data_IF_536613038207
#
_entry.id   IF_536613038207
#
_cell.length_a   1.000
_cell.length_b   1.000
_cell.length_c   1.000
_cell.angle_alpha   90.00
_cell.angle_beta   90.00
_cell.angle_gamma   90.00
#
_symmetry.space_group_name_H-M   'P 1'
#
loop_
_entity.id
_entity.type
_entity.pdbx_description
1 polymer ?
#
# COMPACT_ATOMS: atom_id res chain seq x y z
N UNK A 1 1.78 -3.07 -6.51
CA UNK A 1 0.16 -3.09 -6.71
C UNK A 1 -0.17 -3.40 -8.28
N UNK A 2 -0.99 -4.04 -8.85
CA UNK A 2 -1.22 -4.28 -10.31
C UNK A 2 -1.90 -3.44 -11.17
N UNK A 3 -1.68 -3.46 -12.21
CA UNK A 3 -2.44 -1.85 -12.98
C UNK A 3 -3.66 -2.56 -12.92
N UNK A 4 -4.17 -0.70 -12.87
CA UNK A 4 -5.79 -0.66 -12.82
C UNK A 4 -5.93 -0.33 -14.10
N UNK A 5 -7.07 -0.98 -14.73
CA UNK A 5 -7.40 -0.90 -15.87
C UNK A 5 -8.89 0.18 -15.72
N UNK A 6 -9.70 0.82 -17.05
CA UNK A 6 -10.47 1.76 -16.96
C UNK A 6 -11.43 1.13 -18.05
N UNK A 7 -12.93 1.63 -17.38
CA UNK A 7 -14.10 0.69 -18.07
C UNK A 7 -15.17 0.99 -17.52
N UNK A 8 -15.09 2.77 -17.83
CA UNK A 8 -15.99 4.22 -17.40
C UNK A 8 -17.24 3.45 -18.12
N UNK A 9 -18.44 3.74 -17.15
CA UNK A 9 -19.56 3.71 -17.21
C UNK A 9 -20.67 5.16 -18.28
N UNK A 10 -21.34 5.10 -18.53
CA UNK A 10 -21.93 6.56 -19.05
C UNK A 10 -23.18 6.19 -18.38
N UNK A 11 -23.54 5.46 -17.26
CA UNK A 11 -25.03 5.29 -16.74
C UNK A 11 -24.78 5.66 -15.46
N UNK A 12 -25.71 4.99 -13.89
CA UNK A 12 -25.02 4.96 -13.02
C UNK A 12 -24.18 5.58 -11.90
N UNK A 13 -24.03 7.07 -12.45
CA UNK A 13 -23.51 7.69 -11.58
C UNK A 13 -24.29 9.64 -11.49
N UNK A 14 -23.52 10.40 -11.03
CA UNK A 14 -23.47 11.49 -10.99
C UNK A 14 -22.59 12.52 -11.26
N UNK A 15 -22.54 13.29 -12.21
CA UNK A 15 -20.80 14.44 -12.68
C UNK A 15 -20.79 14.97 -11.49
N UNK A 16 -19.54 14.94 -10.90
CA UNK A 16 -18.87 15.84 -9.74
C UNK A 16 -19.32 15.49 -8.65
N UNK A 17 -19.25 16.09 -7.46
CA UNK A 17 -19.15 15.73 -5.85
C UNK A 17 -20.01 16.48 -5.51
N UNK A 18 -20.65 17.76 -6.13
CA UNK A 18 -21.54 18.67 -5.19
C UNK A 18 -20.66 19.64 -4.12
N UNK A 19 -19.36 19.69 -4.90
CA UNK A 19 -18.59 20.73 -4.00
C UNK A 19 -18.24 20.01 -2.93
N UNK A 20 -18.36 18.16 -2.57
CA UNK A 20 -17.41 17.81 -1.85
C UNK A 20 -15.94 17.20 -2.09
N UNK A 21 -14.97 17.60 -1.16
CA UNK A 21 -14.18 16.78 -1.38
C UNK A 21 -14.23 15.11 -1.12
N UNK A 22 -13.26 14.51 -1.61
CA UNK A 22 -12.94 12.88 -0.83
C UNK A 22 -12.60 12.60 0.34
N UNK A 23 -12.88 11.91 0.83
CA UNK A 23 -12.45 12.19 2.52
C UNK A 23 -12.70 10.56 3.28
N UNK A 24 -13.09 9.70 2.06
CA UNK A 24 -13.48 7.96 3.18
C UNK A 24 -13.14 7.21 1.70
N UNK A 25 -12.54 5.94 2.07
CA UNK A 25 -13.29 4.66 1.15
C UNK A 25 -14.19 4.31 2.03
N UNK A 26 -15.04 3.15 1.47
CA UNK A 26 -15.88 2.46 1.39
C UNK A 26 -15.79 1.23 0.98
N UNK A 27 -15.66 -0.23 1.74
CA UNK A 27 -14.88 -1.02 1.04
C UNK A 27 -16.48 -2.12 1.35
N UNK A 28 -16.61 -2.66 0.04
CA UNK A 28 -18.17 -3.48 -0.21
C UNK A 28 -17.64 -4.87 -0.87
N UNK A 29 -18.48 -5.51 -1.15
CA UNK A 29 -18.02 -6.74 -1.66
C UNK A 29 -19.60 -7.29 -2.70
N UNK A 30 -19.25 -7.75 -3.49
CA UNK A 30 -20.35 -7.94 -4.72
C UNK A 30 -21.82 -9.03 -4.13
N UNK A 31 -21.31 -10.36 -2.96
CA UNK A 31 -22.37 -10.44 -2.57
C UNK A 31 -22.15 -11.94 -3.82
N UNK A 32 -21.54 -12.03 -4.77
CA UNK A 32 -21.85 -13.34 -6.04
C UNK A 32 -20.38 -14.34 -5.65
N UNK A 33 -21.10 -15.59 -6.85
CA UNK A 33 -20.31 -16.25 -6.47
C UNK A 33 -19.20 -16.58 -7.63
N UNK A 34 -18.18 -16.39 -7.75
CA UNK A 34 -17.29 -16.49 -9.05
C UNK A 34 -17.35 -15.44 -9.90
N UNK A 35 -17.64 -14.36 -9.43
CA UNK A 35 -17.83 -13.21 -10.39
C UNK A 35 -15.85 -12.77 -10.33
N UNK A 36 -16.14 -11.55 -11.44
CA UNK A 36 -14.69 -10.85 -11.77
C UNK A 36 -15.19 -9.47 -11.97
N UNK A 37 -13.62 -8.40 -12.09
CA UNK A 37 -14.09 -7.59 -11.75
C UNK A 37 -14.02 -6.26 -13.41
N UNK A 38 -13.61 -7.22 -14.53
CA UNK A 38 -14.19 -6.65 -15.54
C UNK A 38 -15.63 -7.59 -16.03
N UNK A 39 -16.08 -8.14 -15.61
CA UNK A 39 -17.88 -8.79 -15.47
C UNK A 39 -18.54 -7.91 -14.75
N UNK A 40 -18.02 -7.88 -13.58
CA UNK A 40 -19.04 -6.39 -12.83
C UNK A 40 -18.87 -5.12 -13.38
N UNK A 41 -17.70 -4.64 -14.29
CA UNK A 41 -17.76 -3.33 -15.15
C UNK A 41 -18.70 -3.14 -16.30
N UNK A 42 -18.47 -4.55 -17.04
CA UNK A 42 -19.45 -4.42 -17.96
C UNK A 42 -20.58 -4.63 -17.35
N UNK A 43 -21.37 -5.70 -16.39
CA UNK A 43 -22.59 -5.13 -16.37
C UNK A 43 -23.28 -3.95 -15.39
N UNK A 44 -22.18 -3.19 -15.06
CA UNK A 44 -23.03 -2.14 -14.47
C UNK A 44 -22.78 -0.61 -15.40
N UNK A 45 -22.01 -1.27 -16.74
CA UNK A 45 -22.41 -0.45 -18.20
C UNK A 45 -23.22 -0.88 -18.70
N UNK A 46 -23.60 -2.23 -18.92
CA UNK A 46 -24.67 -2.02 -19.51
C UNK A 46 -26.66 -1.84 -19.19
N UNK A 47 -26.17 -1.67 -17.98
CA UNK A 47 -27.69 -1.01 -17.70
C UNK A 47 -27.82 -0.06 -16.24
N UNK A 48 -29.29 0.28 -16.36
CA UNK A 48 -29.66 1.54 -15.67
C UNK A 48 -30.03 0.81 -14.00
N UNK A 49 -29.19 0.47 -12.90
CA UNK A 49 -29.44 -0.16 -11.67
C UNK A 49 -29.85 0.73 -10.73
N UNK A 50 -29.60 1.70 -10.67
CA UNK A 50 -29.41 3.36 -9.82
C UNK A 50 -28.33 2.57 -8.60
N UNK A 51 -27.58 1.97 -9.16
CA UNK A 51 -26.36 2.20 -8.18
C UNK A 51 -25.00 1.55 -8.82
N UNK A 52 -23.73 1.83 -8.02
CA UNK A 52 -22.57 2.40 -9.06
C UNK A 52 -21.45 1.85 -7.60
N UNK A 53 -20.08 1.31 -8.19
CA UNK A 53 -18.56 1.60 -7.56
C UNK A 53 -17.93 2.32 -8.26
N UNK A 54 -16.26 3.00 -7.64
CA UNK A 54 -15.86 3.64 -8.32
C UNK A 54 -14.76 2.14 -9.04
N UNK A 55 -14.71 1.33 -8.08
CA UNK A 55 -13.66 0.41 -8.20
C UNK A 55 -14.14 -1.12 -8.06
N UNK A 56 -13.98 -1.96 -8.58
CA UNK A 56 -14.25 -3.47 -8.97
C UNK A 56 -12.76 -4.06 -8.61
N UNK A 57 -12.69 -4.83 -7.91
CA UNK A 57 -11.29 -5.52 -7.76
C UNK A 57 -11.50 -7.08 -7.59
N UNK A 58 -10.81 -8.08 -8.25
CA UNK A 58 -10.73 -9.61 -7.98
C UNK A 58 -9.78 -9.65 -7.54
N UNK A 59 -9.52 -10.90 -7.87
CA UNK A 59 -7.54 -11.64 -7.73
C UNK A 59 -6.93 -11.62 -8.77
N UNK A 60 -7.06 -10.60 -9.78
CA UNK A 60 -6.22 -10.45 -10.68
C UNK A 60 -6.11 -8.80 -11.64
N UNK A 61 -7.48 -8.56 -11.05
CA UNK A 61 -8.07 -7.02 -11.90
C UNK A 61 -8.17 -6.11 -10.99
N UNK A 62 -7.78 -5.05 -11.22
CA UNK A 62 -8.45 -3.91 -10.76
C UNK A 62 -9.24 -3.09 -11.93
N UNK A 63 -10.39 -2.72 -11.97
CA UNK A 63 -11.38 -1.99 -12.60
C UNK A 63 -11.58 -0.89 -12.51
N UNK A 64 -11.70 0.37 -12.55
CA UNK A 64 -12.34 1.98 -12.40
C UNK A 64 -13.50 1.61 -13.37
N UNK A 65 -14.70 2.26 -12.93
CA UNK A 65 -15.66 2.57 -13.51
C UNK A 65 -16.44 3.09 -13.51
N UNK A 66 -15.88 4.19 -12.14
CA UNK A 66 -16.53 5.68 -12.03
C UNK A 66 -15.26 6.75 -11.99
N UNK A 67 -14.99 7.64 -12.37
CA UNK A 67 -14.08 8.14 -12.07
C UNK A 67 -14.30 8.77 -11.00
N UNK A 68 -12.97 8.89 -10.09
CA UNK A 68 -13.17 9.43 -8.87
C UNK A 68 -13.74 11.03 -8.49
N UNK A 69 -13.44 11.65 -9.71
CA UNK A 69 -14.37 12.93 -9.76
C UNK A 69 -15.55 13.14 -9.70
N UNK A 70 -15.88 12.19 -10.11
CA UNK A 70 -17.69 11.59 -10.36
C UNK A 70 -17.94 10.97 -8.87
N UNK A 71 -19.23 10.71 -8.34
CA UNK A 71 -20.37 10.63 -7.54
C UNK A 71 -20.79 9.35 -8.23
N UNK A 72 -20.22 7.74 -7.44
CA UNK A 72 -20.56 6.78 -7.61
C UNK A 72 -21.68 6.41 -6.50
N UNK A 73 -22.72 5.33 -6.74
CA UNK A 73 -23.93 5.25 -5.77
C UNK A 73 -23.87 3.87 -5.06
N UNK A 74 -23.18 4.00 -4.41
CA UNK A 74 -22.77 2.96 -3.65
C UNK A 74 -23.69 2.42 -2.26
N UNK A 75 -23.08 3.86 -1.12
CA UNK A 75 -23.49 3.66 -0.11
C UNK A 75 -24.62 5.04 0.48
N UNK A 76 -25.41 5.53 0.11
CA UNK A 76 -26.65 5.91 -0.36
C UNK A 76 -28.32 5.21 0.66
N UNK A 77 -27.92 4.29 0.55
CA UNK A 77 -29.18 2.99 1.25
C UNK A 77 -30.12 3.90 2.12
N UNK A 78 -31.57 4.20 1.35
CA UNK A 78 -32.78 4.58 2.38
C UNK A 78 -33.29 3.57 3.27
N UNK A 79 -32.75 2.63 3.03
CA UNK A 79 -33.23 1.61 4.22
C UNK A 79 -32.67 1.55 5.58
N UNK A 80 -33.98 1.22 6.16
CA UNK A 80 -33.10 1.29 8.03
C UNK A 80 -32.53 -0.48 8.23
N UNK A 81 -31.74 -0.75 8.25
CA UNK A 81 -31.03 -2.05 8.46
C UNK A 81 -30.92 -1.76 10.12
N UNK A 82 -31.53 -3.11 11.06
CA UNK A 82 -31.10 -3.03 12.76
C UNK A 82 -30.41 -3.81 12.90
N UNK A 83 -29.08 -3.92 12.27
CA UNK A 83 -28.11 -5.27 12.40
C UNK A 83 -26.59 -4.71 13.20
N UNK A 84 -26.56 -3.16 13.80
CA UNK A 84 -26.13 -2.72 15.12
C UNK A 84 -25.11 -1.72 14.47
N UNK A 85 -24.94 -1.68 13.16
CA UNK A 85 -23.95 -0.65 12.54
C UNK A 85 -24.44 0.66 11.93
N UNK A 86 -24.44 1.37 10.88
CA UNK A 86 -25.04 2.77 10.77
C UNK A 86 -23.94 4.19 12.06
N UNK A 87 -22.82 3.74 12.29
CA UNK A 87 -22.35 4.86 13.32
C UNK A 87 -22.00 6.23 12.21
N UNK A 88 -21.96 6.04 10.99
CA UNK A 88 -21.48 6.76 10.12
C UNK A 88 -22.70 7.27 9.32
N UNK A 89 -24.03 6.98 9.31
CA UNK A 89 -25.20 7.54 9.13
C UNK A 89 -25.03 8.99 8.77
N UNK A 90 -25.22 9.81 7.30
CA UNK A 90 -25.32 10.76 7.13
C UNK A 90 -23.87 11.54 7.27
N UNK A 91 -22.89 11.05 7.60
CA UNK A 91 -21.81 11.64 7.60
C UNK A 91 -20.86 10.97 6.52
N UNK A 92 -21.00 9.73 6.06
CA UNK A 92 -20.29 9.28 5.12
C UNK A 92 -21.08 9.15 4.20
N UNK A 93 -20.91 9.63 2.67
CA UNK A 93 -22.13 9.43 1.71
C UNK A 93 -21.26 9.60 0.28
N UNK A 94 -22.23 9.19 -0.86
CA UNK A 94 -21.81 8.83 -2.14
C UNK A 94 -21.07 10.32 -2.65
N UNK A 95 -21.07 11.13 -2.40
CA UNK A 95 -20.33 12.56 -3.05
C UNK A 95 -19.23 12.84 -1.91
N UNK A 96 -18.56 12.07 -0.77
CA UNK A 96 -17.66 12.09 0.03
C UNK A 96 -16.44 10.95 0.27
N UNK A 97 -17.22 9.68 -0.39
CA UNK A 97 -16.40 9.10 -0.27
C UNK A 97 -15.76 8.11 -1.79
N UNK A 98 -15.36 6.91 -1.98
CA UNK A 98 -14.75 6.06 -2.87
C UNK A 98 -14.98 4.95 -2.48
N UNK A 99 -16.46 4.34 -3.14
CA UNK A 99 -16.86 3.02 -3.11
C UNK A 99 -16.00 2.16 -3.97
N UNK A 100 -15.32 1.10 -3.32
CA UNK A 100 -14.87 -0.33 -3.89
C UNK A 100 -15.05 -1.69 -3.46
N UNK A 101 -15.59 -1.84 -4.78
CA UNK A 101 -16.15 -4.14 -4.86
C UNK A 101 -15.61 -4.56 -4.86
N UNK A 102 -15.09 -5.38 -3.34
CA UNK A 102 -14.40 -6.61 -3.33
C UNK A 102 -15.38 -7.83 -4.53
N UNK A 103 -14.26 -8.63 -5.60
CA UNK A 103 -15.49 -10.02 -6.07
C UNK A 103 -15.13 -10.68 -4.30
N UNK A 104 -16.16 -11.86 -5.11
CA UNK A 104 -16.81 -12.84 -3.93
C UNK A 104 -16.65 -14.21 -4.51
N UNK A 105 -16.50 -14.87 -3.85
CA UNK A 105 -16.79 -16.46 -4.03
C UNK A 105 -17.58 -17.05 -2.99
N UNK A 106 -18.41 -18.13 -3.41
CA UNK A 106 -18.92 -18.73 -2.39
C UNK A 106 -18.01 -20.37 -1.96
N UNK A 107 -18.04 -20.62 -1.25
CA UNK A 107 -16.91 -21.99 -0.42
C UNK A 107 -18.01 -22.51 0.86
N UNK A 108 -18.59 -23.30 0.72
CA UNK A 108 -19.61 -24.36 1.63
C UNK A 108 -20.50 -23.72 1.67
N UNK A 109 -21.34 -22.86 0.99
CA UNK A 109 -22.58 -22.37 0.59
C UNK A 109 -21.99 -20.72 1.69
N UNK A 110 -20.85 -20.21 2.29
CA UNK A 110 -20.80 -18.94 2.84
C UNK A 110 -19.62 -18.32 2.01
N UNK A 111 -20.23 -16.81 1.81
CA UNK A 111 -19.21 -15.63 0.84
C UNK A 111 -17.45 -15.66 1.73
N UNK A 112 -17.06 -15.49 0.52
CA UNK A 112 -15.63 -15.44 0.77
C UNK A 112 -14.94 -14.15 -0.26
N UNK A 113 -14.06 -13.10 0.85
CA UNK A 113 -13.10 -12.79 -0.25
C UNK A 113 -11.81 -13.46 -0.24
N UNK A 114 -11.30 -13.55 -1.40
CA UNK A 114 -10.07 -14.32 -1.68
C UNK A 114 -9.11 -13.62 -1.07
N UNK A 115 -7.95 -14.03 -0.50
CA UNK A 115 -6.68 -13.14 0.15
C UNK A 115 -6.08 -12.62 -1.09
N UNK A 116 -6.12 -13.12 -2.24
CA UNK A 116 -5.28 -12.58 -3.46
C UNK A 116 -6.60 -10.65 -3.88
N UNK A 117 -7.99 -11.16 -3.78
CA UNK A 117 -8.48 -9.41 -3.76
C UNK A 117 -8.64 -8.79 -2.98
N UNK A 118 -8.62 -9.42 -1.28
CA UNK A 118 -8.13 -8.68 -0.26
C UNK A 118 -6.61 -7.56 -0.65
N UNK A 119 -5.55 -8.60 -0.74
CA UNK A 119 -4.27 -8.31 -0.85
C UNK A 119 -4.73 -6.89 -2.24
N UNK A 120 -4.89 -6.91 -3.33
CA UNK A 120 -5.58 -5.96 -4.58
C UNK A 120 -6.44 -4.86 -3.99
N UNK A 121 -7.14 -5.07 -3.01
CA UNK A 121 -8.06 -3.97 -2.63
C UNK A 121 -6.94 -3.16 -0.96
N UNK A 122 -5.94 -4.16 -0.90
CA UNK A 122 -5.09 -2.90 0.14
C UNK A 122 -4.23 -2.24 -0.86
N UNK A 123 -3.64 -2.63 -1.72
CA UNK A 123 -3.13 -2.09 -2.54
C UNK A 123 -3.70 -1.23 -3.00
N UNK A 124 -4.73 -1.08 -3.52
CA UNK A 124 -5.69 0.33 -3.95
C UNK A 124 -6.07 1.60 -3.09
N UNK A 125 -6.15 0.28 -1.90
CA UNK A 125 -6.73 1.23 -0.83
C UNK A 125 -5.51 1.88 -0.08
N UNK A 126 -4.09 1.91 -0.04
CA UNK A 126 -3.17 2.79 -0.06
C UNK A 126 -3.05 3.75 -0.72
N UNK A 127 -2.91 3.21 -2.43
CA UNK A 127 -2.69 4.28 -3.10
C UNK A 127 -3.42 5.67 -3.04
N UNK A 128 -4.54 5.19 -3.07
CA UNK A 128 -6.40 6.50 -2.95
C UNK A 128 -5.97 7.08 -1.56
N UNK A 129 -5.48 6.35 -0.29
CA UNK A 129 -5.50 7.20 0.50
C UNK A 129 -4.39 8.05 0.69
N UNK A 130 -2.84 7.81 0.13
CA UNK A 130 -2.19 9.09 -0.40
C UNK A 130 -2.42 9.36 -1.23
N UNK A 131 -3.02 9.36 -2.07
CA UNK A 131 -3.58 10.30 -3.15
C UNK A 131 -4.15 11.27 -2.79
N UNK A 132 -5.20 11.13 -1.82
CA UNK A 132 -6.32 11.83 -0.84
C UNK A 132 -6.00 12.03 0.10
N UNK A 133 -4.85 12.12 0.95
CA UNK A 133 -4.94 11.76 2.06
C UNK A 133 -5.70 12.00 3.21
N UNK A 134 -6.25 10.39 2.89
CA UNK A 134 -7.71 9.53 3.85
C UNK A 134 -6.53 8.85 4.82
N UNK A 135 -6.94 9.42 6.21
CA UNK A 135 -6.31 8.86 7.28
C UNK A 135 -6.78 6.83 7.34
N UNK A 136 -6.76 6.53 8.11
CA UNK A 136 -7.29 5.04 8.34
C UNK A 136 -8.55 5.09 9.01
N UNK A 137 -8.41 5.60 9.80
CA UNK A 137 -9.96 5.71 10.36
C UNK A 137 -10.92 6.18 9.57
N UNK A 138 -10.74 7.05 8.32
CA UNK A 138 -11.60 7.01 7.58
C UNK A 138 -11.72 5.96 6.17
N UNK A 139 -10.77 4.58 6.59
CA UNK A 139 -11.16 3.50 5.56
C UNK A 139 -12.56 2.82 6.45
N UNK A 140 -13.62 2.53 6.02
CA UNK A 140 -14.94 1.79 6.85
C UNK A 140 -15.65 1.03 5.60
N UNK A 141 -16.13 0.65 6.09
CA UNK A 141 -17.08 -0.71 5.43
C UNK A 141 -18.64 -0.36 5.15
N UNK A 142 -19.94 -0.58 3.78
CA UNK A 142 -20.81 -0.52 4.08
C UNK A 142 -21.52 -0.41 5.13
N UNK A 143 -21.41 -1.64 6.33
CA UNK A 143 -22.21 -1.87 7.43
C UNK A 143 -21.47 -0.91 8.37
N UNK A 144 -20.56 0.29 8.45
CA UNK A 144 -20.74 1.43 9.60
C UNK A 144 -21.07 2.81 8.86
N UNK A 145 -21.78 2.51 7.63
CA UNK A 145 -21.95 3.69 6.88
C UNK A 145 -24.11 3.22 7.15
N UNK A 146 -24.40 2.41 6.70
CA UNK A 146 -25.82 2.00 6.71
C UNK A 146 -26.28 1.42 7.62
N UNK A 147 -25.34 0.29 8.02
CA UNK A 147 -25.70 -1.11 8.61
C UNK A 147 -26.18 -2.47 7.81
N UNK A 148 -26.10 -2.51 6.69
CA UNK A 148 -26.07 -3.35 5.84
C UNK A 148 -24.99 -4.29 6.22
N UNK A 149 -25.16 -5.69 5.96
CA UNK A 149 -24.56 -6.28 6.58
C UNK A 149 -23.02 -6.55 4.67
N UNK A 150 -22.18 -5.59 5.08
CA UNK A 150 -21.41 -5.58 3.82
C UNK A 150 -20.06 -4.50 4.40
N UNK A 151 -18.74 -5.44 4.15
CA UNK A 151 -18.89 -6.99 3.52
C UNK A 151 -19.69 -7.62 4.59
N UNK A 152 -20.30 -8.98 3.97
CA UNK A 152 -20.89 -10.07 5.18
C UNK A 152 -19.58 -10.99 5.74
N UNK A 153 -18.54 -11.03 4.86
CA UNK A 153 -17.14 -11.51 5.57
C UNK A 153 -16.83 -11.37 6.84
N UNK A 154 -16.46 -10.03 6.67
CA UNK A 154 -16.23 -9.01 7.60
C UNK A 154 -16.83 -8.83 8.77
N UNK A 155 -18.39 -8.73 8.39
CA UNK A 155 -19.01 -8.93 9.54
C UNK A 155 -19.04 -10.00 10.66
N UNK A 156 -19.05 -11.31 9.62
CA UNK A 156 -18.99 -12.85 10.47
C UNK A 156 -17.83 -12.96 11.28
N UNK A 157 -16.46 -12.46 10.78
CA UNK A 157 -15.47 -12.52 11.20
C UNK A 157 -14.51 -11.35 11.11
N UNK A 158 -15.05 -10.56 12.72
CA UNK A 158 -14.39 -9.36 12.53
C UNK A 158 -12.74 -8.79 12.65
N UNK A 159 -12.05 -9.98 12.99
CA UNK A 159 -10.72 -10.12 13.06
C UNK A 159 -10.27 -10.44 11.29
N UNK A 160 -10.93 -10.72 10.51
CA UNK A 160 -10.68 -10.09 8.86
C UNK A 160 -10.71 -8.97 8.43
N UNK A 161 -11.26 -7.91 9.20
CA UNK A 161 -11.43 -6.44 8.76
C UNK A 161 -10.30 -6.09 9.72
N UNK A 162 -9.98 -6.38 10.61
CA UNK A 162 -9.25 -5.48 11.92
C UNK A 162 -7.59 -5.92 11.10
N UNK A 163 -7.32 -7.37 10.44
CA UNK A 163 -6.36 -7.32 9.58
C UNK A 163 -6.69 -6.89 8.29
N UNK A 164 -7.30 -6.84 7.38
CA UNK A 164 -7.57 -5.91 6.20
C UNK A 164 -7.10 -4.08 6.59
N UNK A 165 -7.44 -3.62 7.58
CA UNK A 165 -7.27 -2.19 8.44
C UNK A 165 -6.06 -1.76 8.55
N UNK A 166 -5.15 -3.21 9.57
CA UNK A 166 -3.53 -3.40 9.71
C UNK A 166 -2.77 -3.17 8.10
N UNK A 167 -3.11 -3.84 7.63
CA UNK A 167 -2.09 -3.96 6.41
C UNK A 167 -2.13 -2.62 5.44
N UNK A 168 -3.54 -2.08 5.51
CA UNK A 168 -3.09 -0.25 4.98
C UNK A 168 -2.72 0.54 5.37
N UNK A 169 -1.93 0.04 7.14
CA UNK A 169 -1.12 1.31 7.43
C UNK A 169 0.16 0.70 7.83
N UNK A 170 0.40 -1.05 7.46
CA UNK A 170 2.06 -1.52 7.31
C UNK A 170 3.09 -0.79 5.96
N UNK A 171 3.72 -0.32 6.45
CA UNK A 171 4.80 0.60 5.75
C UNK A 171 5.23 -0.52 5.13
N UNK A 172 5.30 -0.83 3.88
CA UNK A 172 6.04 -2.09 3.13
C UNK A 172 7.63 -1.16 3.11
N UNK A 173 8.28 -2.20 3.69
CA UNK A 173 9.75 -1.57 3.46
C UNK A 173 9.45 -2.12 2.26
N UNK A 174 10.07 -0.81 1.17
CA UNK A 174 10.56 -0.85 -0.05
C UNK A 174 11.50 -1.60 0.01
N UNK A 175 12.04 -2.48 -0.45
CA UNK A 175 12.95 -3.45 -0.74
C UNK A 175 13.15 -2.34 -2.05
N UNK A 176 13.62 -1.05 -2.02
CA UNK A 176 14.67 -0.18 -2.79
C UNK A 176 15.65 -1.22 -2.98
N UNK A 177 16.19 -1.89 -4.31
CA UNK A 177 17.14 -2.33 -4.43
C UNK A 177 18.83 -2.06 -3.71
N UNK A 178 18.52 -1.95 -2.63
CA UNK A 178 19.89 -2.06 -1.77
C UNK A 178 21.43 -2.51 -2.06
N UNK A 179 21.57 -1.61 -2.91
CA UNK A 179 23.07 -2.21 -3.52
C UNK A 179 24.06 -2.45 -1.91
N UNK A 180 24.30 -3.83 -1.97
CA UNK A 180 25.44 -4.02 -0.59
C UNK A 180 26.43 -4.26 -1.92
N UNK A 181 27.48 -3.97 -0.56
CA UNK A 181 29.44 -4.63 -1.31
C UNK A 181 29.25 -5.46 0.13
N UNK A 182 29.92 -6.34 -0.03
CA UNK A 182 30.10 -8.00 0.42
C UNK A 182 31.45 -7.56 0.95
N UNK A 183 32.09 -7.57 0.04
CA UNK A 183 33.68 -7.07 -0.08
C UNK A 183 34.11 -5.25 -0.50
N UNK A 184 35.59 -5.40 0.14
CA UNK A 184 35.74 -4.03 0.12
C UNK A 184 36.01 -4.01 -1.32
N UNK A 185 36.16 -4.76 -2.06
CA UNK A 185 36.41 -4.60 -3.24
C UNK A 185 35.45 -4.47 -4.26
N UNK A 186 34.49 -4.60 -4.04
CA UNK A 186 32.71 -4.41 -4.69
C UNK A 186 32.20 -3.13 -4.95
N UNK A 187 33.07 -2.53 -3.56
CA UNK A 187 32.87 -0.42 -3.58
C UNK A 187 33.46 -0.43 -4.42
N UNK A 188 32.72 0.59 -5.74
CA UNK A 188 33.04 1.23 -6.54
C UNK A 188 34.02 2.28 -5.91
N UNK A 189 34.90 2.40 -6.76
CA UNK A 189 36.15 3.89 -5.98
C UNK A 189 35.80 5.15 -6.64
N UNK A 190 34.64 5.17 -7.59
CA UNK A 190 34.23 6.55 -7.77
C UNK A 190 34.16 7.53 -6.70
N UNK A 191 34.28 8.63 -6.61
CA UNK A 191 35.04 9.99 -5.73
C UNK A 191 35.54 9.24 -4.79
N UNK A 192 36.31 8.65 -4.68
CA UNK A 192 37.54 7.88 -3.51
C UNK A 192 36.39 6.94 -2.62
N UNK A 193 35.28 6.08 -2.82
CA UNK A 193 34.48 5.57 -1.71
C UNK A 193 35.25 4.48 -1.10
N UNK A 194 35.70 3.67 -2.21
CA UNK A 194 36.42 2.21 -1.47
C UNK A 194 37.90 2.87 -0.75
N UNK A 195 38.27 3.75 -1.67
CA UNK A 195 40.02 4.14 -1.14
C UNK A 195 39.62 4.52 0.55
N UNK A 196 38.55 5.11 0.71
CA UNK A 196 38.32 5.76 2.32
C UNK A 196 37.71 4.25 2.62
N UNK A 197 36.88 3.45 2.82
CA UNK A 197 36.62 2.75 2.96
C UNK A 197 37.72 1.95 3.56
N UNK A 198 38.70 1.18 3.01
CA UNK A 198 40.13 0.89 3.09
C UNK A 198 41.00 1.60 4.36
N UNK A 199 40.72 2.84 4.55
CA UNK A 199 41.79 3.37 5.66
C UNK A 199 41.18 3.59 6.48
N UNK A 200 39.80 3.33 6.64
CA UNK A 200 39.00 2.67 8.21
C UNK A 200 39.64 1.58 8.69
N UNK A 201 39.97 0.52 7.50
CA UNK A 201 39.58 -0.70 7.77
C UNK A 201 40.99 -0.80 8.22
N UNK A 202 42.14 -0.12 7.90
CA UNK A 202 43.30 0.09 8.11
C UNK A 202 43.84 0.63 9.66
N UNK A 203 42.97 1.16 9.96
CA UNK A 203 42.96 1.92 11.61
C UNK A 203 42.21 0.96 12.59
N UNK A 204 41.06 0.37 11.93
CA UNK A 204 40.35 -0.34 12.52
C UNK A 204 39.20 0.63 13.23
N UNK A 205 38.95 1.17 12.51
CA UNK A 205 37.43 1.68 12.68
C UNK A 205 36.28 1.13 12.38
N UNK A 206 36.36 0.30 11.26
CA UNK A 206 35.12 -1.16 10.83
C UNK A 206 36.31 -1.81 10.84
N UNK A 207 35.84 -3.26 10.84
CA UNK A 207 36.41 -4.09 10.41
C UNK A 207 35.85 -4.66 9.44
N UNK A 208 36.16 -5.96 9.16
CA UNK A 208 35.30 -7.32 8.34
C UNK A 208 34.84 -8.24 9.22
N UNK A 209 34.69 -9.51 8.75
CA UNK A 209 34.38 -10.57 9.71
C UNK A 209 35.66 -11.21 10.59
N UNK A 210 36.99 -10.98 9.63
CA UNK A 210 38.01 -11.38 10.17
C UNK A 210 38.97 -13.32 9.73
N UNK A 211 37.64 -13.17 8.01
CA UNK A 211 38.12 -14.46 7.59
C UNK A 211 39.20 -14.57 6.69
N UNK A 212 39.91 -13.06 6.68
CA UNK A 212 40.75 -12.94 5.63
C UNK A 212 41.91 -11.82 6.66
N UNK A 213 43.16 -12.18 7.46
CA UNK A 213 43.94 -11.48 8.49
C UNK A 213 44.45 -10.37 7.86
N UNK A 214 45.03 -10.22 6.25
CA UNK A 214 45.32 -9.10 5.87
C UNK A 214 44.30 -7.65 5.62
N UNK A 215 43.06 -8.37 6.13
CA UNK A 215 41.99 -6.96 5.69
C UNK A 215 41.28 -7.12 4.88
N UNK A 216 41.47 -7.00 3.41
CA UNK A 216 41.62 -6.84 2.43
C UNK A 216 40.48 -7.46 1.60
N UNK A 217 40.21 -8.69 1.37
CA UNK A 217 39.19 -9.67 1.14
C UNK A 217 38.14 -10.12 2.20
N UNK A 218 38.32 -9.58 3.37
CA UNK A 218 37.22 -9.95 4.32
C UNK A 218 35.80 -9.55 3.83
N UNK A 219 34.78 -10.30 4.37
CA UNK A 219 33.98 -9.91 4.31
C UNK A 219 33.07 -8.74 4.94
N UNK A 220 32.63 -7.30 4.49
CA UNK A 220 32.13 -6.47 5.23
C UNK A 220 30.94 -6.22 5.24
N UNK A 221 29.90 -6.48 4.26
CA UNK A 221 28.47 -6.92 4.33
C UNK A 221 28.00 -4.75 4.72
N UNK A 222 28.50 -3.86 3.62
CA UNK A 222 27.49 -2.87 3.73
C UNK A 222 26.80 -2.48 2.87
N UNK A 223 25.57 -1.54 2.90
CA UNK A 223 25.02 -1.06 2.25
C UNK A 223 25.71 0.20 1.73
N UNK A 224 24.85 0.71 0.39
CA UNK A 224 25.54 1.71 -0.24
C UNK A 224 25.44 2.69 0.41
N UNK A 225 23.82 2.72 1.01
CA UNK A 225 23.88 4.41 2.30
C UNK A 225 25.09 4.31 3.70
N UNK A 226 25.34 3.11 4.08
CA UNK A 226 26.38 2.78 5.10
C UNK A 226 28.00 3.55 4.68
N UNK A 227 28.44 3.15 3.65
CA UNK A 227 29.18 3.77 2.63
C UNK A 227 29.14 5.11 2.57
N UNK A 228 28.03 5.74 1.67
CA UNK A 228 28.45 7.17 1.94
C UNK A 228 28.22 8.08 3.53
N UNK A 229 27.67 7.06 4.29
CA UNK A 229 27.83 7.52 5.58
C UNK A 229 29.11 7.44 6.41
N UNK A 230 29.85 6.85 5.84
CA UNK A 230 31.35 6.58 6.46
C UNK A 230 32.31 7.27 5.55
N UNK A 231 32.44 7.71 4.47
CA UNK A 231 32.79 8.92 3.67
C UNK A 231 32.12 10.20 3.86
N UNK A 232 30.90 10.92 4.26
CA UNK A 232 30.26 11.64 4.77
C UNK A 232 31.06 11.74 6.34
N UNK A 233 30.93 11.42 7.00
CA UNK A 233 31.88 11.49 8.19
C UNK A 233 33.32 11.57 8.02
N UNK A 234 34.01 10.06 6.95
CA UNK A 234 35.08 10.96 6.84
C UNK A 234 35.89 12.65 6.21
N UNK A 235 35.10 12.49 5.78
CA UNK A 235 35.37 13.98 5.05
C UNK A 235 34.68 15.17 6.41
N UNK A 236 33.68 14.92 7.22
CA UNK A 236 33.68 15.80 7.84
C UNK A 236 34.12 15.94 9.20
N UNK A 237 35.92 14.96 9.15
CA UNK A 237 36.65 15.13 9.80
C UNK A 237 36.28 14.09 11.28
N UNK A 238 35.27 13.21 11.46
CA UNK A 238 34.95 12.45 12.52
C UNK A 238 35.84 11.54 13.21
N UNK A 239 36.93 11.19 11.95
CA UNK A 239 37.58 10.26 12.05
C UNK A 239 38.95 10.66 12.03
N UNK A 240 39.68 11.66 12.44
CA UNK A 240 40.92 12.60 12.26
C UNK A 240 42.07 11.93 13.37
N UNK A 241 40.94 11.90 14.80
CA UNK A 241 42.11 11.94 15.31
C UNK A 241 42.54 10.19 15.62
N UNK A 242 42.00 9.11 14.72
CA UNK A 242 42.33 7.85 14.88
C UNK A 242 43.27 7.96 13.76
N UNK A 243 43.36 8.27 12.69
CA UNK A 243 43.41 8.55 11.53
C UNK A 243 45.03 9.39 11.66
N UNK A 244 45.48 10.54 12.16
CA UNK A 244 46.51 11.07 12.55
C UNK A 244 47.31 10.01 13.37
N UNK A 245 46.97 9.22 14.76
CA UNK A 245 47.51 8.49 15.69
C UNK A 245 48.11 7.73 14.61
N UNK A 246 47.19 6.64 13.71
CA UNK A 246 47.88 5.98 12.83
C UNK A 246 48.89 6.39 11.47
N UNK A 247 49.11 7.76 11.21
CA UNK A 247 50.14 8.29 10.29
C UNK A 247 49.52 8.47 9.27
N UNK A 248 48.38 8.39 8.81
CA UNK A 248 47.45 8.14 7.52
C UNK A 248 47.32 9.84 6.92
N UNK A 249 46.47 10.42 7.53
CA UNK A 249 46.39 11.63 7.76
C UNK A 249 47.65 12.56 8.51
N UNK A 250 48.22 13.60 7.59
CA UNK A 250 49.36 14.34 8.17
C UNK A 250 48.31 16.07 8.72
#
# INVERSE_FOLDING_TARGET
MISIKTNLTTVNFSPGRSGSSIQYLVFHYTANDGDTAEANANYFKSINRNASAHYFVDERDIVQVVKDSDTAWHCGDTQKYTNGGATLKGIVKNVNSIGIEMCSDKVNGEFVITEATQANAIELGKMLMGKYNIPVERVVRHYDVTGKLCPQPFFQDISQWNRFKARLVEMEEEDEDVIRYNRLSDIPDTYGFRTIVEKLMTVKIINGDGSDPTGNNDVIDLSHDMVRMLVFNYNAGVYDLKLKQAGILR
#
